data_IF_451010700098
#
_entry.id   IF_451010700098
#
_cell.length_a   1.000
_cell.length_b   1.000
_cell.length_c   1.000
_cell.angle_alpha   90.00
_cell.angle_beta   90.00
_cell.angle_gamma   90.00
#
_symmetry.space_group_name_H-M   'P 1'
#
loop_
_entity.id
_entity.type
_entity.pdbx_description
1 polymer ?
#
# COMPACT_ATOMS: atom_id res chain seq x y z
N UNK A 1 18.13 -6.92 27.60
CA UNK A 1 19.29 -7.00 27.44
C UNK A 1 19.40 -7.89 26.31
N UNK A 2 20.76 -7.49 25.74
CA UNK A 2 21.65 -7.09 26.15
C UNK A 2 22.51 -6.10 25.45
N UNK A 3 23.12 -5.31 25.43
CA UNK A 3 23.65 -3.93 24.55
C UNK A 3 25.44 -4.36 23.75
N UNK A 4 25.64 -4.21 22.55
CA UNK A 4 26.62 -4.29 21.97
C UNK A 4 26.88 -2.74 21.50
N UNK A 5 27.40 -1.67 21.75
CA UNK A 5 28.78 -1.70 21.87
C UNK A 5 29.31 -0.48 20.83
N UNK A 6 29.33 0.74 20.50
CA UNK A 6 29.98 1.60 19.46
C UNK A 6 31.57 1.55 19.88
N UNK A 7 32.12 1.28 18.51
CA UNK A 7 33.74 1.52 18.72
C UNK A 7 33.98 2.61 17.57
N UNK A 8 34.41 3.77 18.21
CA UNK A 8 34.91 4.70 17.66
C UNK A 8 37.07 4.22 17.35
N UNK A 9 38.05 4.59 16.50
CA UNK A 9 39.50 4.44 16.26
C UNK A 9 39.77 3.93 15.13
N UNK A 10 40.25 4.62 14.33
CA UNK A 10 41.23 6.08 14.29
C UNK A 10 41.89 5.68 13.13
N UNK A 11 42.64 7.37 12.45
CA UNK A 11 42.44 7.98 10.88
C UNK A 11 44.56 7.13 10.95
N UNK A 12 44.42 6.00 9.50
CA UNK A 12 45.73 6.34 8.81
C UNK A 12 46.96 5.76 9.33
N UNK A 13 47.91 5.46 8.41
CA UNK A 13 47.93 5.29 6.65
C UNK A 13 48.96 4.14 6.36
N UNK A 14 48.60 4.22 4.78
CA UNK A 14 50.06 3.07 4.06
C UNK A 14 50.22 2.27 3.64
N UNK A 15 49.73 1.75 2.45
CA UNK A 15 50.54 1.11 1.28
C UNK A 15 50.27 -0.23 1.08
N UNK A 16 49.48 -0.49 -0.64
CA UNK A 16 49.92 -1.69 -1.14
C UNK A 16 49.57 -3.18 -1.32
N UNK A 17 48.29 -3.33 -2.67
CA UNK A 17 47.68 -4.42 -3.62
C UNK A 17 48.21 -5.72 -2.87
N UNK A 18 47.50 -6.18 -2.84
CA UNK A 18 47.32 -7.99 -3.04
C UNK A 18 45.74 -8.31 -3.27
N UNK A 19 45.14 -8.72 -4.40
CA UNK A 19 44.17 -9.33 -5.40
C UNK A 19 43.35 -10.06 -4.20
N UNK A 20 42.57 -9.75 -3.72
CA UNK A 20 41.37 -10.99 -2.90
C UNK A 20 40.47 -10.74 -3.60
N UNK A 21 40.24 -11.88 -4.41
CA UNK A 21 38.45 -11.67 -5.31
C UNK A 21 37.94 -12.22 -4.03
N UNK A 22 36.79 -11.18 -3.33
CA UNK A 22 36.10 -11.22 -2.71
C UNK A 22 34.51 -12.20 -2.68
N UNK A 23 34.32 -13.61 -1.83
CA UNK A 23 33.34 -14.24 -2.77
C UNK A 23 32.42 -13.80 -1.84
N UNK A 24 31.39 -13.22 -3.10
CA UNK A 24 30.45 -12.37 -2.54
C UNK A 24 29.44 -13.72 -2.18
N UNK A 25 28.95 -13.38 -0.53
CA UNK A 25 27.79 -14.30 -0.09
C UNK A 25 27.08 -13.97 -0.52
N UNK A 26 26.35 -15.07 -1.49
CA UNK A 26 25.24 -14.78 -2.75
C UNK A 26 24.06 -14.94 -1.50
N UNK A 27 23.47 -13.56 -1.53
CA UNK A 27 21.98 -13.46 -0.49
C UNK A 27 21.00 -14.77 -1.17
N UNK A 28 20.40 -15.06 0.05
CA UNK A 28 19.73 -16.58 -0.49
C UNK A 28 18.82 -15.74 -1.07
N UNK A 29 18.28 -16.53 -2.37
CA UNK A 29 17.20 -15.62 -3.56
C UNK A 29 15.92 -16.01 -3.07
N UNK A 30 15.51 -14.98 -2.09
CA UNK A 30 14.23 -14.59 -2.13
C UNK A 30 12.87 -15.55 -2.89
N UNK A 31 12.53 -16.69 -2.21
CA UNK A 31 11.48 -17.51 -3.13
C UNK A 31 10.33 -16.49 -3.78
N UNK A 32 10.24 -16.55 -4.92
CA UNK A 32 9.42 -15.30 -5.48
C UNK A 32 7.78 -16.61 -5.48
N UNK A 33 6.69 -15.36 -4.79
CA UNK A 33 5.41 -15.88 -4.86
C UNK A 33 5.15 -16.17 -5.94
N UNK A 34 3.85 -17.49 -5.72
CA UNK A 34 3.30 -17.94 -7.03
C UNK A 34 2.60 -16.79 -8.01
N UNK A 35 2.27 -15.87 -7.98
CA UNK A 35 2.00 -14.49 -8.58
C UNK A 35 2.98 -13.49 -8.76
N UNK A 36 4.01 -14.05 -8.78
CA UNK A 36 5.48 -12.98 -9.08
C UNK A 36 5.06 -12.69 -10.45
N UNK A 37 4.44 -13.12 -11.43
CA UNK A 37 4.42 -13.33 -12.93
C UNK A 37 3.83 -11.70 -13.26
N UNK A 38 2.53 -11.83 -12.40
CA UNK A 38 1.70 -10.83 -12.75
C UNK A 38 2.28 -9.20 -12.50
N UNK A 39 3.25 -9.17 -11.75
CA UNK A 39 4.27 -7.79 -11.47
C UNK A 39 5.01 -7.89 -12.39
N UNK A 40 5.27 -8.55 -13.72
CA UNK A 40 6.06 -8.78 -14.93
C UNK A 40 4.98 -8.53 -15.72
N UNK A 41 4.00 -8.43 -16.39
CA UNK A 41 2.95 -8.20 -16.73
C UNK A 41 3.13 -6.82 -17.00
N UNK A 42 2.91 -6.37 -18.56
CA UNK A 42 2.12 -4.65 -19.06
C UNK A 42 1.64 -4.24 -18.14
N UNK A 43 1.46 -2.90 -17.70
CA UNK A 43 0.40 -1.99 -16.84
C UNK A 43 -1.14 -2.00 -17.46
N UNK A 44 -1.30 -2.10 -18.59
CA UNK A 44 -2.40 -2.19 -19.21
C UNK A 44 -3.10 -3.68 -19.42
N UNK A 45 -2.62 -4.74 -19.25
CA UNK A 45 -2.98 -6.08 -18.95
C UNK A 45 -3.22 -6.25 -17.15
N UNK A 46 -2.34 -5.58 -16.67
CA UNK A 46 -2.72 -5.40 -15.24
C UNK A 46 -4.17 -4.76 -14.72
N UNK A 47 -4.22 -3.32 -15.39
CA UNK A 47 -5.10 -2.83 -15.33
C UNK A 47 -6.53 -3.14 -15.18
N UNK A 48 -6.72 -4.00 -16.81
CA UNK A 48 -7.71 -4.96 -17.54
C UNK A 48 -8.16 -6.22 -16.51
N UNK A 49 -7.20 -6.48 -15.61
CA UNK A 49 -7.80 -7.63 -14.56
C UNK A 49 -7.79 -7.13 -13.56
N UNK A 50 -7.66 -5.79 -12.73
CA UNK A 50 -7.46 -5.36 -11.57
C UNK A 50 -9.17 -5.05 -11.70
N UNK A 51 -9.74 -3.69 -12.72
CA UNK A 51 -11.05 -3.45 -13.05
C UNK A 51 -12.21 -4.20 -13.05
N UNK A 52 -11.79 -5.74 -13.35
CA UNK A 52 -12.70 -6.64 -12.99
C UNK A 52 -12.76 -6.92 -11.17
N UNK A 53 -12.28 -6.51 -10.30
CA UNK A 53 -12.11 -6.70 -8.98
C UNK A 53 -13.08 -5.77 -7.73
N UNK A 54 -13.76 -6.51 -7.09
CA UNK A 54 -14.34 -5.95 -6.19
C UNK A 54 -13.64 -4.57 -5.63
N UNK A 55 -14.37 -3.13 -5.29
CA UNK A 55 -13.44 -1.98 -4.61
C UNK A 55 -12.76 -2.15 -3.67
N UNK A 56 -13.54 -3.68 -2.31
CA UNK A 56 -13.12 -4.12 -1.19
C UNK A 56 -11.40 -5.04 -1.65
N UNK A 57 -11.82 -5.55 -2.69
CA UNK A 57 -10.56 -6.01 -3.00
C UNK A 57 -8.98 -5.31 -3.58
N UNK A 58 -9.51 -4.30 -4.24
CA UNK A 58 -8.68 -3.34 -4.90
C UNK A 58 -8.36 -2.40 -3.62
N UNK A 59 -8.84 -2.23 -2.61
CA UNK A 59 -8.02 -1.48 -1.36
C UNK A 59 -7.55 -2.53 -0.57
N UNK A 60 -7.68 -3.85 -0.76
CA UNK A 60 -6.79 -4.76 0.25
C UNK A 60 -5.27 -4.96 -0.58
N UNK A 61 -5.76 -4.97 -1.83
CA UNK A 61 -4.82 -5.28 -3.10
C UNK A 61 -3.35 -3.80 -2.81
N UNK A 62 -4.24 -2.91 -2.70
CA UNK A 62 -3.28 -1.48 -2.30
C UNK A 62 -2.84 -1.32 -1.06
N UNK A 63 -3.11 -1.87 -0.03
CA UNK A 63 -2.60 -2.38 1.00
C UNK A 63 -1.12 -3.57 0.96
N UNK A 64 -1.75 -4.40 0.49
CA UNK A 64 -0.53 -5.61 -0.11
C UNK A 64 0.80 -4.92 -0.52
N UNK A 65 0.98 -4.29 -1.11
CA UNK A 65 2.13 -3.71 -1.92
C UNK A 65 2.08 -2.09 -2.17
N UNK A 66 3.34 -1.62 -1.85
CA UNK A 66 3.51 -0.19 -2.11
C UNK A 66 3.55 0.39 -3.54
N UNK A 67 3.63 -0.42 -4.49
CA UNK A 67 3.96 -0.62 -5.91
C UNK A 67 2.67 -0.36 -5.85
N UNK A 68 2.09 -1.23 -5.85
CA UNK A 68 0.28 -1.22 -6.45
C UNK A 68 -0.22 -0.14 -5.89
N UNK A 69 0.00 0.05 -4.45
CA UNK A 69 -0.68 1.22 -3.80
C UNK A 69 -0.56 2.71 -4.81
N UNK A 70 1.22 3.00 -4.87
CA UNK A 70 0.98 4.02 -5.52
C UNK A 70 0.35 3.95 -6.77
N UNK A 71 -0.01 2.99 -7.79
CA UNK A 71 -0.50 3.12 -8.59
C UNK A 71 -2.27 2.75 -9.04
N UNK A 72 -2.68 2.11 -7.80
CA UNK A 72 -4.24 2.39 -7.65
C UNK A 72 -4.87 3.73 -6.77
N UNK A 73 -3.64 4.52 -6.26
CA UNK A 73 -4.25 5.54 -5.32
C UNK A 73 -3.96 6.64 -6.61
N UNK A 74 -3.21 6.76 -7.51
CA UNK A 74 -2.81 7.98 -8.24
C UNK A 74 -4.01 8.28 -9.28
N UNK A 75 -4.57 9.47 -9.72
CA UNK A 75 -5.73 9.91 -10.35
C UNK A 75 -6.03 9.20 -11.61
N UNK A 76 -4.65 9.02 -11.98
CA UNK A 76 -4.69 7.59 -13.41
C UNK A 76 -5.46 6.67 -13.29
N UNK A 77 -5.50 5.94 -12.34
CA UNK A 77 -6.08 4.67 -11.87
C UNK A 77 -7.98 4.85 -11.77
N UNK A 78 -8.34 5.93 -11.61
CA UNK A 78 -9.50 6.55 -11.30
C UNK A 78 -11.06 5.73 -12.01
N UNK A 79 -10.37 5.42 -13.45
CA UNK A 79 -11.34 5.05 -14.31
C UNK A 79 -11.27 3.28 -13.48
N UNK A 80 -10.42 2.52 -13.11
CA UNK A 80 -10.49 1.31 -12.48
C UNK A 80 -11.32 0.77 -11.59
N UNK A 81 -11.38 2.24 -10.33
CA UNK A 81 -12.02 2.16 -9.47
C UNK A 81 -13.75 2.58 -9.99
N UNK A 82 -13.89 3.25 -11.02
CA UNK A 82 -14.98 3.71 -11.41
C UNK A 82 -15.84 1.99 -12.47
N UNK A 83 -14.70 1.46 -12.56
CA UNK A 83 -15.79 0.14 -12.96
C UNK A 83 -16.07 -0.28 -12.18
N UNK A 84 -14.85 -0.99 -11.36
CA UNK A 84 -15.01 -1.55 -9.68
C UNK A 84 -16.77 -1.38 -9.39
N UNK A 85 -16.73 -0.28 -9.11
CA UNK A 85 -18.45 0.17 -8.21
C UNK A 85 -19.12 0.22 -9.08
N UNK A 86 -19.02 0.34 -10.83
CA UNK A 86 -20.62 0.42 -11.60
C UNK A 86 -20.90 -1.01 -11.79
N UNK A 87 -19.60 -2.23 -11.27
CA UNK A 87 -19.89 -3.65 -11.52
C UNK A 87 -20.36 -4.27 -10.22
N UNK A 88 -20.50 -3.33 -9.39
CA UNK A 88 -20.84 -3.98 -7.99
C UNK A 88 -22.17 -4.49 -7.75
N UNK A 89 -22.49 -5.71 -7.19
CA UNK A 89 -24.24 -5.97 -7.64
C UNK A 89 -24.93 -5.09 -6.66
N UNK A 90 -24.25 -5.04 -5.13
CA UNK A 90 -25.29 -4.18 -4.24
C UNK A 90 -25.14 -2.88 -4.56
N UNK A 91 -26.09 -2.09 -4.68
CA UNK A 91 -26.80 -0.99 -4.65
C UNK A 91 -25.46 -0.14 -3.39
N UNK A 92 -24.94 0.68 -3.75
CA UNK A 92 -23.98 1.75 -2.71
C UNK A 92 -24.42 3.07 -2.91
N UNK A 93 -24.30 3.86 -1.76
CA UNK A 93 -24.59 5.63 -2.04
C UNK A 93 -23.78 5.46 -3.19
N UNK A 94 -24.00 6.97 -3.73
CA UNK A 94 -23.65 7.63 -4.53
C UNK A 94 -22.36 7.94 -3.86
N UNK A 95 -20.91 8.48 -4.23
CA UNK A 95 -20.06 9.18 -3.92
C UNK A 95 -20.29 10.58 -3.90
N UNK A 96 -20.41 11.08 -2.61
CA UNK A 96 -20.58 12.51 -2.51
C UNK A 96 -20.00 13.42 -3.02
N UNK A 97 -20.16 14.62 -3.98
CA UNK A 97 -19.83 15.13 -4.98
C UNK A 97 -18.64 15.69 -4.53
N UNK A 98 -17.58 14.92 -5.09
CA UNK A 98 -15.86 15.91 -5.52
C UNK A 98 -15.35 15.88 -4.05
N UNK A 99 -15.95 15.49 -3.34
CA UNK A 99 -14.90 15.99 -1.60
C UNK A 99 -14.49 14.33 -1.07
N UNK A 100 -14.62 13.75 -2.21
CA UNK A 100 -13.70 12.35 -1.48
C UNK A 100 -13.48 11.88 -3.22
N UNK A 101 -11.89 11.01 -3.26
CA UNK A 101 -11.63 10.22 -4.07
C UNK A 101 -12.63 8.80 -3.61
N UNK A 102 -12.14 7.72 -5.02
CA UNK A 102 -12.71 6.91 -5.39
C UNK A 102 -12.35 5.62 -3.98
N UNK A 103 -10.50 5.53 -4.02
CA UNK A 103 -9.91 4.69 -2.91
C UNK A 103 -10.27 5.08 -1.67
N UNK A 104 -10.70 6.46 -1.32
CA UNK A 104 -11.19 6.85 0.00
C UNK A 104 -12.49 6.73 0.80
N UNK A 105 -13.45 6.71 -0.75
CA UNK A 105 -14.78 6.20 -0.50
C UNK A 105 -15.11 4.65 0.00
N UNK A 106 -13.66 4.02 -1.02
CA UNK A 106 -13.96 2.62 -0.86
C UNK A 106 -13.44 1.89 0.65
N UNK A 107 -12.47 2.58 0.92
CA UNK A 107 -12.31 2.88 2.51
C UNK A 107 -13.31 3.35 3.74
N UNK A 108 -14.01 4.16 2.96
CA UNK A 108 -15.42 4.73 3.84
C UNK A 108 -16.10 3.60 3.88
N UNK A 109 -16.18 2.96 3.19
CA UNK A 109 -17.46 1.68 2.91
C UNK A 109 -16.93 0.85 3.41
N UNK A 110 -15.75 0.06 2.47
CA UNK A 110 -15.50 -1.24 3.16
C UNK A 110 -14.05 -1.79 4.02
N UNK A 111 -13.79 -0.46 4.54
CA UNK A 111 -12.57 -0.68 4.81
C UNK A 111 -12.28 -0.31 6.48
N UNK A 112 -11.23 -0.06 7.07
CA UNK A 112 -10.97 -0.25 8.46
C UNK A 112 -10.01 1.20 8.78
N UNK A 113 -9.34 1.46 7.71
CA UNK A 113 -8.12 2.62 7.86
C UNK A 113 -8.57 4.02 8.05
N UNK A 114 -8.18 4.39 8.99
CA UNK A 114 -7.97 5.36 9.93
C UNK A 114 -7.59 6.43 9.14
N UNK A 115 -8.73 7.60 8.44
CA UNK A 115 -8.04 8.88 7.63
C UNK A 115 -7.19 9.42 8.21
N UNK A 116 -7.13 10.09 9.86
CA UNK A 116 -6.47 10.64 10.15
C UNK A 116 -4.79 10.22 10.95
N UNK A 117 -5.44 8.42 11.15
CA UNK A 117 -3.72 8.34 11.57
C UNK A 117 -3.09 7.27 10.88
N UNK A 118 -3.83 6.44 9.69
CA UNK A 118 -3.84 5.18 8.68
C UNK A 118 -3.68 4.17 9.46
N UNK A 119 -3.99 4.04 10.74
CA UNK A 119 -4.11 2.85 11.81
C UNK A 119 -5.00 1.97 11.02
N UNK A 120 -5.45 0.81 11.31
CA UNK A 120 -6.36 -0.48 11.15
C UNK A 120 -7.46 -0.42 11.99
N UNK A 121 -7.38 0.39 12.74
CA UNK A 121 -8.78 0.65 13.80
C UNK A 121 -9.81 1.78 13.47
N UNK A 122 -9.82 1.72 12.19
CA UNK A 122 -10.74 2.93 12.10
C UNK A 122 -12.44 2.24 12.22
N UNK A 123 -12.67 2.17 13.34
CA UNK A 123 -14.02 1.63 13.65
C UNK A 123 -15.01 2.23 13.42
N UNK A 124 -15.09 3.31 13.47
CA UNK A 124 -16.46 4.70 13.40
C UNK A 124 -16.07 5.44 11.81
N UNK A 125 -17.40 5.10 11.44
CA UNK A 125 -17.67 5.58 10.20
C UNK A 125 -18.66 6.38 10.38
N UNK A 126 -17.80 8.11 9.64
CA UNK A 126 -18.63 9.45 10.41
C UNK A 126 -19.31 9.57 8.58
N UNK A 127 -20.16 9.63 8.48
CA UNK A 127 -20.93 10.00 7.34
C UNK A 127 -21.44 11.19 7.23
N UNK A 128 -21.41 12.08 8.35
CA UNK A 128 -21.52 13.19 8.00
C UNK A 128 -19.87 14.23 7.54
N UNK A 129 -18.97 13.23 8.27
CA UNK A 129 -17.61 13.91 7.05
C UNK A 129 -16.81 13.10 6.96
N UNK A 130 -17.69 12.06 6.27
CA UNK A 130 -16.80 11.33 5.18
C UNK A 130 -15.71 10.76 5.57
N UNK A 131 -15.33 10.18 6.76
CA UNK A 131 -14.19 9.69 7.06
C UNK A 131 -14.36 9.02 7.93
N UNK A 132 -13.49 8.01 8.59
CA UNK A 132 -13.35 6.66 9.38
C UNK A 132 -12.32 7.33 10.07
N UNK A 133 -12.55 6.74 11.53
CA UNK A 133 -11.41 7.42 12.19
C UNK A 133 -11.57 6.26 13.46
N UNK A 134 -10.41 5.86 14.16
CA UNK A 134 -9.81 4.93 15.10
C UNK A 134 -10.57 5.47 16.43
N UNK A 135 -10.87 4.72 17.50
CA UNK A 135 -11.37 5.54 18.87
C UNK A 135 -10.61 6.19 19.25
N UNK A 136 -8.89 6.43 19.27
CA UNK A 136 -8.24 7.14 19.37
C UNK A 136 -7.86 8.72 19.05
N UNK A 137 -8.48 8.76 17.74
CA UNK A 137 -8.56 9.79 17.35
C UNK A 137 -10.01 10.75 17.12
N UNK A 138 -11.03 9.33 17.86
CA UNK A 138 -12.46 9.99 17.82
C UNK A 138 -12.19 10.88 19.01
N UNK A 139 -11.72 10.21 20.00
CA UNK A 139 -11.56 10.85 21.33
C UNK A 139 -10.72 12.39 21.69
N UNK A 140 -9.88 12.95 20.70
CA UNK A 140 -9.16 13.93 20.48
C UNK A 140 -10.10 15.41 19.27
N UNK A 141 -11.04 14.60 19.22
CA UNK A 141 -11.97 15.13 18.46
C UNK A 141 -12.99 15.95 18.89
#
# INVERSE_FOLDING_TARGET
MPKKRRKTIAVTPAVQDDVSVAKQLSRPRKRKGKLHKITELPLDVFFEILRHCAPVDLLRISYANKTLRSILLCSSSKWIWQHSFGAFPTAIPACPNNRLILPQYANLIFGNSCFQCGSKGGKYALWAALERVCPECLKKK
#
